data_IF_407388326543
#
_entry.id   IF_407388326543
#
_cell.length_a   1.000
_cell.length_b   1.000
_cell.length_c   1.000
_cell.angle_alpha   90.00
_cell.angle_beta   90.00
_cell.angle_gamma   90.00
#
_symmetry.space_group_name_H-M   'P 1'
#
loop_
_entity.id
_entity.type
_entity.pdbx_description
1 polymer ?
#
# COMPACT_ATOMS: atom_id res chain seq x y z
N UNK A 1 16.90 7.54 -0.74
CA UNK A 1 17.38 5.91 -0.96
C UNK A 1 18.24 5.70 -0.06
N UNK A 2 18.02 5.69 0.94
CA UNK A 2 19.67 4.99 2.13
C UNK A 2 19.61 3.59 1.96
N UNK A 3 20.60 2.94 1.27
CA UNK A 3 20.49 1.95 1.71
C UNK A 3 19.29 0.44 0.89
N UNK A 4 19.50 0.30 -0.29
CA UNK A 4 18.20 -0.28 -0.91
C UNK A 4 18.04 -1.86 -0.22
N UNK A 5 18.65 -1.68 0.95
CA UNK A 5 18.76 -3.28 1.96
C UNK A 5 17.31 -3.26 2.92
N UNK A 6 16.82 -2.13 3.50
CA UNK A 6 15.76 -2.08 4.36
C UNK A 6 14.84 -1.02 3.71
N UNK A 7 13.58 -1.39 4.15
CA UNK A 7 12.59 -0.10 3.69
C UNK A 7 10.84 -0.29 5.42
N UNK A 8 10.73 0.66 5.74
CA UNK A 8 9.49 0.47 6.50
C UNK A 8 8.49 1.09 5.66
N UNK A 9 7.25 0.91 5.91
CA UNK A 9 6.00 0.99 6.34
C UNK A 9 5.99 2.66 6.04
N UNK A 10 5.12 3.43 4.99
CA UNK A 10 4.71 4.42 4.94
C UNK A 10 3.81 4.53 5.68
N UNK A 11 3.96 5.64 7.29
CA UNK A 11 2.59 6.03 8.46
C UNK A 11 1.95 7.21 7.06
N UNK A 12 0.56 6.26 6.55
CA UNK A 12 -0.40 7.35 6.06
C UNK A 12 -1.40 7.47 6.80
N UNK A 13 -2.09 8.52 6.58
CA UNK A 13 -2.93 9.03 7.36
C UNK A 13 -4.06 8.19 6.87
N UNK A 14 -5.09 7.77 8.27
CA UNK A 14 -6.41 6.47 7.50
C UNK A 14 -7.18 7.04 7.04
N UNK A 15 -7.60 8.35 7.14
CA UNK A 15 -8.73 9.30 6.38
C UNK A 15 -8.10 9.09 4.57
N UNK A 16 -7.01 9.39 4.25
CA UNK A 16 -6.37 9.16 2.93
C UNK A 16 -6.75 7.75 2.48
N UNK A 17 -6.27 6.88 3.15
CA UNK A 17 -6.48 5.43 2.62
C UNK A 17 -7.51 5.24 2.78
N UNK A 18 -8.77 5.76 3.20
CA UNK A 18 -10.35 5.68 3.09
C UNK A 18 -10.93 6.63 2.30
N UNK A 19 -10.26 7.24 1.55
CA UNK A 19 -10.51 8.41 0.32
C UNK A 19 -10.06 7.82 -0.85
N UNK A 20 -8.65 7.44 -1.26
CA UNK A 20 -8.21 6.02 -2.09
C UNK A 20 -9.04 4.75 -1.96
N UNK A 21 -9.47 4.52 -1.30
CA UNK A 21 -10.38 3.31 -1.20
C UNK A 21 -11.75 3.38 -2.13
N UNK A 22 -12.37 4.12 -1.52
CA UNK A 22 -13.54 4.87 -2.46
C UNK A 22 -13.65 5.10 -3.30
N UNK A 23 -12.09 5.53 -3.68
CA UNK A 23 -12.19 6.01 -5.40
C UNK A 23 -12.10 4.99 -6.16
N UNK A 24 -11.27 3.51 -5.27
CA UNK A 24 -10.56 3.09 -6.57
C UNK A 24 -11.71 1.96 -6.37
N UNK A 25 -12.65 1.65 -5.26
CA UNK A 25 -14.13 0.47 -5.61
C UNK A 25 -15.03 1.50 -6.67
N UNK A 26 -15.18 2.55 -6.23
CA UNK A 26 -16.17 3.25 -7.16
C UNK A 26 -15.82 3.48 -8.17
N UNK A 27 -14.72 3.80 -9.13
CA UNK A 27 -14.39 4.55 -10.28
C UNK A 27 -13.35 3.48 -11.06
N UNK A 28 -12.72 2.23 -10.76
CA UNK A 28 -12.57 1.13 -11.52
C UNK A 28 -13.64 -0.26 -11.43
N UNK A 29 -14.50 -0.65 -12.46
CA UNK A 29 -14.94 -1.97 -12.76
C UNK A 29 -14.63 -2.92 -12.60
N UNK A 30 -14.62 -3.99 -11.81
CA UNK A 30 -14.45 -4.78 -11.45
C UNK A 30 -12.93 -5.15 -10.57
N UNK A 31 -12.67 -4.23 -9.58
CA UNK A 31 -12.21 -3.98 -8.03
C UNK A 31 -13.24 -4.20 -7.04
N UNK A 32 -12.98 -5.41 -6.19
CA UNK A 32 -14.02 -5.02 -4.79
C UNK A 32 -13.20 -4.65 -3.45
N UNK A 33 -12.08 -4.51 -3.57
CA UNK A 33 -10.91 -4.89 -2.60
C UNK A 33 -9.83 -4.09 -2.98
N UNK A 34 -9.22 -3.16 -1.83
CA UNK A 34 -8.06 -2.67 -1.76
C UNK A 34 -7.37 -3.00 -0.58
N UNK A 35 -5.90 -3.48 -0.16
CA UNK A 35 -5.58 -3.56 0.20
C UNK A 35 -3.88 -2.69 0.25
N UNK A 36 -3.68 -2.24 1.27
CA UNK A 36 -2.20 -1.63 2.09
C UNK A 36 -1.41 -3.06 2.79
N UNK A 37 -0.08 -2.96 2.12
CA UNK A 37 0.79 -3.82 2.72
C UNK A 37 1.32 -3.70 3.59
N UNK A 38 1.59 -3.78 4.77
CA UNK A 38 2.02 -3.16 6.05
C UNK A 38 3.38 -4.33 6.00
N UNK A 39 4.11 -5.10 5.16
CA UNK A 39 5.27 -5.21 5.57
C UNK A 39 6.43 -4.89 5.30
N UNK A 40 7.25 -5.00 6.23
CA UNK A 40 8.43 -4.13 5.65
C UNK A 40 9.50 -5.00 5.39
N UNK A 41 10.36 -4.04 4.49
CA UNK A 41 12.14 -4.77 3.90
C UNK A 41 13.25 -4.86 5.04
N UNK A 42 13.29 -6.05 5.90
CA UNK A 42 13.30 -7.51 5.07
C UNK A 42 12.42 -8.54 4.72
N UNK A 43 11.50 -8.37 5.81
CA UNK A 43 10.54 -9.35 5.86
C UNK A 43 10.19 -9.88 4.61
N UNK A 44 9.46 -8.98 3.56
CA UNK A 44 9.22 -8.75 2.51
C UNK A 44 10.11 -7.86 1.22
N UNK A 45 9.79 -8.22 0.35
CA UNK A 45 10.16 -7.45 -0.88
C UNK A 45 9.36 -6.12 -1.22
N UNK A 46 10.02 -4.87 -1.84
CA UNK A 46 9.23 -4.40 -2.03
C UNK A 46 8.31 -3.99 -3.42
N UNK A 47 8.82 -4.78 -4.26
CA UNK A 47 7.74 -5.19 -5.57
C UNK A 47 7.19 -6.51 -4.89
N UNK A 48 6.09 -6.98 -5.59
CA UNK A 48 5.05 -8.33 -4.87
C UNK A 48 5.46 -9.35 -5.58
N UNK A 49 6.05 -9.28 -7.20
CA UNK A 49 7.27 -10.48 -7.85
C UNK A 49 8.70 -10.21 -8.19
#
# INVERSE_FOLDING_TARGET
TVDAMTATVADIPFSLLQHITQRIITEVEGVNRVVFDLTPKPTGTIEWE
#
